data_IF_929471811181
#
_entry.id   IF_929471811181
#
_cell.length_a   1.000
_cell.length_b   1.000
_cell.length_c   1.000
_cell.angle_alpha   90.00
_cell.angle_beta   90.00
_cell.angle_gamma   90.00
#
_symmetry.space_group_name_H-M   'P 1'
#
loop_
_entity.id
_entity.type
_entity.pdbx_description
1 polymer ?
#
# COMPACT_ATOMS: atom_id res chain seq x y z
N UNK A 1 -8.49 -6.15 13.83
CA UNK A 1 -6.96 -5.52 13.86
C UNK A 1 -7.21 -4.17 14.49
N UNK A 2 -6.43 -3.47 15.31
CA UNK A 2 -6.33 -2.21 15.73
C UNK A 2 -5.63 -1.46 13.95
N UNK A 3 -6.21 0.08 14.17
CA UNK A 3 -5.43 0.53 12.83
C UNK A 3 -3.79 0.53 12.16
N UNK A 4 -4.12 0.70 11.41
CA UNK A 4 -2.54 1.02 11.07
C UNK A 4 -1.77 1.93 11.33
N UNK A 5 -0.31 2.06 12.11
CA UNK A 5 0.03 3.38 12.43
C UNK A 5 0.10 4.48 10.98
N UNK A 6 -0.42 5.81 11.64
CA UNK A 6 -0.50 6.39 10.68
C UNK A 6 1.14 7.08 10.12
N UNK A 7 1.13 7.04 8.70
CA UNK A 7 2.67 8.21 8.09
C UNK A 7 3.26 9.43 8.69
N UNK A 8 4.33 9.51 9.01
CA UNK A 8 4.51 11.15 9.74
C UNK A 8 4.90 12.31 8.67
N UNK A 9 4.76 11.91 7.11
CA UNK A 9 4.49 12.75 6.13
C UNK A 9 3.68 13.42 5.73
N UNK A 10 2.09 12.91 6.16
CA UNK A 10 0.81 13.61 5.73
C UNK A 10 0.70 15.10 5.92
N UNK A 11 0.89 15.58 7.13
CA UNK A 11 1.33 17.20 6.78
C UNK A 11 1.95 18.19 5.72
N UNK A 12 2.81 16.98 5.25
CA UNK A 12 3.88 17.71 4.54
C UNK A 12 3.60 17.53 2.61
N UNK A 13 2.72 16.31 2.66
CA UNK A 13 2.11 15.79 1.10
C UNK A 13 0.81 16.60 1.43
N UNK A 14 0.24 16.89 2.41
CA UNK A 14 -1.61 17.87 2.07
C UNK A 14 -0.71 19.09 1.32
N UNK A 15 -0.07 19.62 2.27
CA UNK A 15 0.47 21.28 2.28
C UNK A 15 1.14 21.07 0.76
N UNK A 16 2.00 20.06 0.27
CA UNK A 16 2.08 20.42 -1.69
C UNK A 16 0.80 20.23 -2.05
N UNK A 17 0.09 19.34 -1.73
CA UNK A 17 -1.22 19.58 -2.67
C UNK A 17 -2.08 20.73 -2.70
N UNK A 18 -2.16 21.05 -1.23
CA UNK A 18 -3.17 22.20 -1.49
C UNK A 18 -1.87 23.72 -2.37
N UNK A 19 -1.04 23.75 -1.94
CA UNK A 19 -0.16 24.44 -2.84
C UNK A 19 0.01 24.31 -4.30
N UNK A 20 -0.56 23.38 -4.70
CA UNK A 20 -0.36 23.07 -6.46
C UNK A 20 -1.87 23.35 -6.63
N UNK A 21 -2.93 23.52 -5.80
CA UNK A 21 -4.25 23.47 -6.72
C UNK A 21 -4.79 25.15 -5.90
N UNK A 22 -4.33 25.96 -4.86
CA UNK A 22 -4.82 27.18 -4.53
C UNK A 22 -3.52 27.90 -4.84
N UNK A 23 -2.51 27.92 -4.65
CA UNK A 23 -1.46 29.37 -5.36
C UNK A 23 -2.03 30.83 -4.50
N UNK A 24 -2.34 31.28 -5.02
CA UNK A 24 -2.48 32.78 -4.99
C UNK A 24 -3.68 32.98 -4.29
N UNK A 25 -4.71 32.21 -4.38
CA UNK A 25 -6.08 31.77 -3.99
C UNK A 25 -7.22 31.26 -4.60
N UNK A 26 -8.66 31.12 -4.54
CA UNK A 26 -9.49 30.21 -5.06
C UNK A 26 -10.40 31.54 -5.81
N UNK A 27 -10.57 31.80 -7.07
CA UNK A 27 -11.17 32.86 -7.58
C UNK A 27 -12.85 32.48 -7.18
N UNK A 28 -13.63 31.03 -7.66
CA UNK A 28 -14.10 30.88 -7.08
C UNK A 28 -15.31 30.69 -5.94
N UNK A 29 -14.25 30.40 -5.02
CA UNK A 29 -14.84 30.35 -3.73
C UNK A 29 -15.24 31.94 -3.38
N UNK A 30 -14.56 33.05 -3.82
CA UNK A 30 -14.77 34.77 -3.12
C UNK A 30 -16.37 34.87 -4.23
N UNK A 31 -17.06 34.13 -4.48
CA UNK A 31 -18.27 34.38 -5.08
C UNK A 31 -19.46 34.26 -3.51
N UNK A 32 -18.55 33.07 -2.65
CA UNK A 32 -19.68 33.54 -1.78
C UNK A 32 -18.88 34.00 -0.71
N UNK A 33 -19.75 34.43 0.30
CA UNK A 33 -19.56 35.18 1.86
C UNK A 33 -18.86 34.73 2.62
N UNK A 34 -17.65 35.56 2.94
CA UNK A 34 -16.86 34.76 3.81
C UNK A 34 -16.98 34.07 5.08
N UNK A 35 -18.30 34.35 5.50
CA UNK A 35 -18.73 33.57 6.79
C UNK A 35 -19.91 32.76 6.85
N UNK A 36 -20.16 32.34 5.22
CA UNK A 36 -21.43 31.76 4.80
C UNK A 36 -21.21 30.26 5.39
N UNK A 37 -22.29 30.05 6.38
CA UNK A 37 -21.76 28.48 7.11
C UNK A 37 -22.75 27.92 6.28
N UNK A 38 -21.99 26.36 6.45
CA UNK A 38 -22.42 25.32 5.19
C UNK A 38 -22.17 24.10 5.82
N UNK A 39 -23.23 23.18 5.31
CA UNK A 39 -23.04 21.10 5.58
C UNK A 39 -23.03 20.66 5.08
N UNK A 40 -21.75 19.98 4.45
CA UNK A 40 -21.70 18.77 3.54
C UNK A 40 -21.53 17.85 3.67
N UNK A 41 -21.73 16.58 2.32
CA UNK A 41 -21.68 15.54 2.86
C UNK A 41 -21.38 14.77 1.76
N UNK A 42 -19.89 13.49 2.33
CA UNK A 42 -19.35 12.89 0.89
C UNK A 42 -20.19 11.58 1.07
N UNK A 43 -20.30 11.27 -0.22
CA UNK A 43 -20.43 10.15 -0.69
C UNK A 43 -19.90 8.86 -1.48
N UNK A 44 -19.84 7.54 -1.41
CA UNK A 44 -19.22 7.01 -2.39
C UNK A 44 -20.20 6.75 -2.69
N UNK A 45 -19.86 6.92 -4.46
CA UNK A 45 -20.70 6.12 -5.77
C UNK A 45 -20.46 4.56 -6.07
N UNK A 46 -19.47 4.27 -5.15
CA UNK A 46 -19.32 2.55 -5.61
C UNK A 46 -18.94 2.01 -4.26
N UNK A 47 -19.72 0.51 -4.36
CA UNK A 47 -18.71 0.35 -3.33
C UNK A 47 -16.92 0.12 -3.19
N UNK A 48 -16.68 -0.06 -1.82
CA UNK A 48 -14.89 0.20 -1.62
C UNK A 48 -14.82 -0.42 0.21
N UNK A 49 -13.07 -0.13 -0.13
CA UNK A 49 -12.41 -0.07 1.01
C UNK A 49 -12.58 1.21 1.42
N UNK A 50 -12.59 2.15 2.77
CA UNK A 50 -12.57 3.58 2.76
C UNK A 50 -11.00 3.38 3.15
N UNK A 51 -10.30 4.43 2.56
CA UNK A 51 -8.92 5.05 3.21
C UNK A 51 -8.81 6.03 3.06
N UNK A 52 -7.45 6.83 3.75
CA UNK A 52 -7.35 8.52 3.56
C UNK A 52 -7.91 9.55 4.43
N UNK A 53 -8.75 9.07 5.61
CA UNK A 53 -8.96 10.06 6.59
C UNK A 53 -8.11 10.87 6.71
N UNK A 54 -7.22 10.46 7.22
CA UNK A 54 -6.36 11.38 7.95
C UNK A 54 -5.52 12.70 7.00
N UNK A 55 -5.36 12.53 5.48
CA UNK A 55 -4.90 13.24 4.60
C UNK A 55 -6.47 14.28 4.42
N UNK A 56 -7.27 13.72 4.65
CA UNK A 56 -8.81 14.38 4.03
C UNK A 56 -8.77 15.87 5.15
N UNK A 57 -8.73 15.04 6.88
CA UNK A 57 -8.86 15.72 7.91
C UNK A 57 -7.85 16.83 7.89
N UNK A 58 -6.82 16.44 7.35
CA UNK A 58 -5.31 17.33 7.48
C UNK A 58 -5.61 18.44 6.02
N UNK A 59 -6.33 17.99 5.25
CA UNK A 59 -6.73 19.27 4.54
C UNK A 59 -7.32 20.06 4.86
N UNK A 60 -8.80 20.07 5.82
CA UNK A 60 -8.96 21.09 6.22
C UNK A 60 -8.68 21.60 7.65
N UNK A 61 -7.63 21.20 8.17
CA UNK A 61 -6.93 21.68 9.53
C UNK A 61 -5.91 23.05 8.66
N UNK A 62 -5.23 22.24 7.75
CA UNK A 62 -4.28 23.06 6.88
C UNK A 62 -4.74 24.61 6.48
N UNK A 63 -5.99 24.19 5.90
CA UNK A 63 -6.59 25.23 5.32
C UNK A 63 -7.36 25.89 6.24
N UNK A 64 -8.34 25.77 7.06
CA UNK A 64 -9.37 26.34 8.08
C UNK A 64 -9.60 25.50 8.92
N UNK A 65 -8.88 26.28 10.10
CA UNK A 65 -9.69 25.14 11.44
C UNK A 65 -11.05 25.15 11.79
N UNK A 66 -11.81 25.90 11.55
CA UNK A 66 -13.36 25.92 11.65
C UNK A 66 -13.70 24.74 11.04
N UNK A 67 -13.63 24.35 10.02
CA UNK A 67 -14.42 23.26 9.43
C UNK A 67 -13.95 21.89 10.40
N UNK A 68 -15.13 21.67 10.88
CA UNK A 68 -15.24 19.97 11.48
C UNK A 68 -15.52 18.74 10.57
N UNK A 69 -14.72 17.36 10.59
CA UNK A 69 -15.44 16.76 9.77
C UNK A 69 -15.52 15.49 10.80
N UNK A 70 -16.94 14.93 10.95
CA UNK A 70 -17.79 14.16 10.98
C UNK A 70 -17.73 12.45 10.13
N UNK A 71 -16.93 11.58 11.05
CA UNK A 71 -16.70 10.16 9.93
C UNK A 71 -17.84 9.52 10.42
N UNK A 72 -18.20 8.71 9.37
CA UNK A 72 -19.12 7.12 9.86
C UNK A 72 -18.64 6.14 9.44
N UNK A 73 -17.32 5.71 9.10
CA UNK A 73 -16.66 4.96 8.88
C UNK A 73 -15.01 4.75 9.12
N UNK A 74 -14.06 3.83 9.34
CA UNK A 74 -12.98 4.05 9.96
C UNK A 74 -12.09 3.47 8.13
N UNK A 75 -10.96 3.69 8.67
CA UNK A 75 -9.85 3.28 7.79
C UNK A 75 -9.88 2.24 7.54
N UNK A 76 -10.29 1.14 6.59
CA UNK A 76 -10.27 -0.38 6.36
C UNK A 76 -11.69 -0.55 6.39
N UNK A 77 -12.64 0.02 6.79
CA UNK A 77 -13.88 -0.45 6.65
C UNK A 77 -14.48 -0.45 5.16
N UNK A 78 -15.57 -1.64 4.94
CA UNK A 78 -16.07 -1.72 3.93
C UNK A 78 -17.50 -0.52 3.80
N UNK A 79 -17.28 0.23 2.72
CA UNK A 79 -18.73 1.17 2.53
C UNK A 79 -19.14 0.30 1.64
N UNK A 80 -20.66 0.70 0.99
CA UNK A 80 -21.63 0.67 0.06
C UNK A 80 -21.87 1.51 -0.64
N UNK A 81 -22.06 1.16 -2.05
CA UNK A 81 -22.70 2.33 -2.78
C UNK A 81 -23.72 3.29 -2.31
N UNK A 82 -23.50 4.52 -2.75
CA UNK A 82 -24.24 5.80 -2.10
C UNK A 82 -24.67 5.79 -0.55
N UNK A 83 -23.19 4.82 0.03
CA UNK A 83 -23.20 5.38 1.50
C UNK A 83 -22.54 6.99 1.85
N UNK A 84 -23.07 7.29 3.00
CA UNK A 84 -22.37 8.76 3.51
C UNK A 84 -21.09 8.73 4.16
N UNK A 85 -19.91 8.97 3.90
CA UNK A 85 -18.81 8.52 4.74
C UNK A 85 -18.35 9.29 5.41
N UNK A 86 -18.41 10.53 4.95
CA UNK A 86 -18.60 11.58 6.52
C UNK A 86 -19.48 12.70 6.27
N UNK A 87 -19.87 14.21 7.05
CA UNK A 87 -20.21 15.30 7.28
C UNK A 87 -19.15 16.03 7.32
N UNK A 88 -19.27 17.26 6.64
CA UNK A 88 -18.64 18.51 6.97
C UNK A 88 -19.11 19.61 7.42
N UNK A 89 -18.94 20.51 8.61
CA UNK A 89 -19.54 21.60 9.04
C UNK A 89 -18.48 22.74 9.05
N UNK A 90 -18.74 24.27 8.52
CA UNK A 90 -17.90 24.64 8.66
C UNK A 90 -18.49 26.00 7.60
N UNK A 91 -17.52 27.07 7.15
CA UNK A 91 -17.22 27.96 6.49
C UNK A 91 -17.60 27.33 5.26
N UNK A 92 -18.64 27.80 4.25
CA UNK A 92 -18.99 26.99 3.11
C UNK A 92 -17.56 27.12 1.82
N UNK A 93 -16.74 28.73 2.22
CA UNK A 93 -15.76 29.28 1.20
C UNK A 93 -14.64 27.77 1.42
N UNK A 94 -14.32 27.78 2.57
CA UNK A 94 -13.56 27.03 3.20
C UNK A 94 -13.75 25.23 2.54
N UNK A 95 -15.19 24.96 3.23
CA UNK A 95 -15.50 23.42 2.24
C UNK A 95 -14.87 23.44 1.05
N UNK A 96 -15.13 24.38 0.39
CA UNK A 96 -15.31 24.10 -1.31
C UNK A 96 -13.70 24.00 -1.99
N UNK A 97 -12.81 25.07 -0.93
CA UNK A 97 -11.55 25.32 -1.61
C UNK A 97 -10.52 24.07 -1.17
N UNK A 98 -11.01 23.16 -0.11
CA UNK A 98 -10.48 22.21 0.15
C UNK A 98 -11.07 20.99 -0.55
N UNK A 99 -12.69 20.77 -1.03
CA UNK A 99 -12.73 19.64 -1.79
C UNK A 99 -12.27 19.08 -2.34
N UNK A 100 -11.26 19.21 -3.48
CA UNK A 100 -10.81 18.53 -5.08
C UNK A 100 -9.79 17.87 -4.06
N UNK A 101 -8.66 18.67 -3.21
CA UNK A 101 -7.38 18.14 -2.57
C UNK A 101 -7.74 16.86 -1.40
N UNK A 102 -9.09 17.58 -0.77
CA UNK A 102 -9.50 16.24 0.17
C UNK A 102 -9.90 14.94 -0.32
N UNK A 103 -10.84 15.07 -1.34
CA UNK A 103 -11.25 13.87 -2.91
C UNK A 103 -10.06 13.28 -3.06
N UNK A 104 -9.63 14.13 -3.57
CA UNK A 104 -8.19 13.12 -4.63
C UNK A 104 -7.55 12.23 -3.84
N UNK A 105 -6.58 12.87 -2.45
CA UNK A 105 -6.55 11.80 -1.50
C UNK A 105 -7.41 10.49 -0.77
N UNK A 106 -8.61 10.67 -0.67
CA UNK A 106 -9.79 10.21 -0.31
C UNK A 106 -9.96 8.87 -1.24
N UNK A 107 -9.84 9.29 -3.02
CA UNK A 107 -10.56 8.40 -3.65
C UNK A 107 -9.01 7.20 -4.65
N UNK A 108 -7.90 7.95 -4.28
CA UNK A 108 -6.87 7.69 -4.60
C UNK A 108 -6.17 6.44 -3.51
N UNK A 109 -6.08 6.90 -2.12
CA UNK A 109 -5.89 5.65 -1.32
C UNK A 109 -7.09 4.67 -1.17
N UNK A 110 -8.57 5.03 -0.99
CA UNK A 110 -9.39 3.95 -0.88
C UNK A 110 -9.33 3.26 -2.61
N UNK A 111 -8.95 3.64 -2.75
CA UNK A 111 -8.71 2.90 -4.87
C UNK A 111 -7.98 2.02 -4.35
N UNK A 112 -6.75 2.12 -3.56
CA UNK A 112 -5.86 1.53 -3.70
C UNK A 112 -6.08 -0.39 -2.14
N UNK A 113 -6.74 0.78 -1.09
CA UNK A 113 -7.20 0.10 0.04
C UNK A 113 -8.17 -0.97 -0.66
N UNK A 114 -8.90 -0.96 -1.97
CA UNK A 114 -10.07 -1.47 -1.67
C UNK A 114 -9.44 -2.53 -2.85
N UNK A 115 -8.12 -2.46 -4.14
CA UNK A 115 -7.58 -3.45 -4.97
C UNK A 115 -7.16 -4.32 -4.07
N UNK A 116 -6.42 -3.92 -2.80
CA UNK A 116 -5.35 -4.89 -1.84
C UNK A 116 -6.81 -5.98 -1.16
N UNK A 117 -7.55 -5.27 -1.02
CA UNK A 117 -8.85 -5.96 -0.52
C UNK A 117 -9.40 -7.06 -1.17
N UNK A 118 -9.25 -7.03 -2.26
CA UNK A 118 -9.88 -8.04 -3.82
C UNK A 118 -8.69 -8.51 -3.60
N UNK A 119 -7.59 -9.38 -3.45
CA UNK A 119 -6.59 -9.94 -3.49
C UNK A 119 -6.42 -10.61 -2.13
N UNK A 120 -6.37 -10.09 -1.05
CA UNK A 120 -6.70 -10.56 0.11
C UNK A 120 -7.84 -11.85 0.03
N UNK A 121 -8.86 -11.56 -0.45
CA UNK A 121 -10.11 -11.94 -0.24
C UNK A 121 -10.10 -13.20 -1.50
N UNK A 122 -8.90 -13.07 -2.50
CA UNK A 122 -8.57 -14.58 -2.70
C UNK A 122 -7.94 -15.44 -2.31
N UNK A 123 -7.20 -14.78 -1.02
CA UNK A 123 -6.24 -15.72 -0.55
C UNK A 123 -6.90 -16.56 0.68
N UNK A 124 -7.97 -15.44 0.84
CA UNK A 124 -8.79 -16.16 2.29
C UNK A 124 -8.92 -17.97 2.27
N UNK A 125 -8.45 -18.76 3.14
CA UNK A 125 -8.16 -20.05 3.78
C UNK A 125 -7.11 -20.49 3.17
N UNK A 126 -6.04 -19.65 2.72
CA UNK A 126 -4.37 -20.54 2.59
C UNK A 126 -3.71 -19.26 4.27
N UNK A 127 -2.66 -19.92 4.14
CA UNK A 127 -1.53 -18.69 5.08
C UNK A 127 -1.10 -17.85 4.38
N UNK A 128 -1.13 -18.03 2.90
CA UNK A 128 -0.26 -16.70 1.80
C UNK A 128 -0.98 -15.53 2.49
N UNK A 129 0.14 -14.16 2.46
CA UNK A 129 -0.25 -12.79 2.49
C UNK A 129 0.35 -12.24 1.04
N UNK A 130 -0.12 -10.79 1.34
CA UNK A 130 -0.17 -10.19 -0.08
C UNK A 130 0.98 -9.48 0.52
N UNK A 131 1.95 -8.65 -0.07
CA UNK A 131 2.60 -8.25 0.29
C UNK A 131 2.56 -6.56 -1.29
N UNK A 132 2.85 -5.60 -0.71
CA UNK A 132 3.01 -4.43 -1.77
C UNK A 132 4.42 -4.64 -2.63
N UNK A 133 4.68 -3.30 -3.26
CA UNK A 133 6.12 -3.28 -3.18
C UNK A 133 6.52 -1.84 -3.58
N UNK A 134 7.63 -1.46 -4.12
CA UNK A 134 8.40 0.29 -4.33
C UNK A 134 8.24 0.61 -5.55
N UNK A 135 6.98 -0.30 -6.29
CA UNK A 135 6.09 0.17 -7.68
C UNK A 135 5.25 1.35 -7.06
N UNK A 136 5.40 2.61 -6.52
CA UNK A 136 4.26 3.75 -5.89
C UNK A 136 4.41 4.59 -6.91
N UNK A 137 3.26 5.69 -6.74
CA UNK A 137 3.30 6.66 -7.41
C UNK A 137 4.34 7.94 -6.67
N UNK A 138 5.16 8.41 -7.68
CA UNK A 138 6.30 9.22 -6.57
C UNK A 138 5.52 10.20 -5.65
N UNK A 139 6.30 10.11 -4.48
CA UNK A 139 6.23 11.27 -3.43
C UNK A 139 5.18 10.94 -2.48
N UNK A 140 4.15 9.50 -2.98
CA UNK A 140 3.21 9.29 -2.05
C UNK A 140 2.81 7.64 -1.67
N UNK A 141 4.23 6.75 -1.86
CA UNK A 141 4.70 5.59 -1.76
C UNK A 141 4.07 5.51 0.30
N UNK A 142 4.64 6.23 1.13
CA UNK A 142 3.91 5.90 2.63
C UNK A 142 2.29 5.76 3.10
N UNK A 143 1.79 6.97 1.64
CA UNK A 143 0.46 6.78 1.56
C UNK A 143 -0.29 5.92 1.03
N UNK A 144 0.15 4.87 0.07
CA UNK A 144 -0.10 4.12 -0.73
C UNK A 144 0.36 2.68 -0.34
N UNK A 145 1.47 2.76 1.07
CA UNK A 145 1.62 1.53 1.79
C UNK A 145 0.66 1.66 2.93
N UNK A 146 0.65 2.50 3.70
CA UNK A 146 -0.75 2.51 4.64
C UNK A 146 -2.30 1.96 4.13
N UNK A 147 -2.61 2.55 2.57
CA UNK A 147 -3.51 1.82 2.13
C UNK A 147 -3.77 0.34 2.19
N UNK A 148 -2.38 0.02 1.53
CA UNK A 148 -2.09 -2.06 1.76
C UNK A 148 -2.35 -1.89 2.83
N UNK A 149 -2.14 -1.78 3.82
CA UNK A 149 -2.47 -1.95 5.27
C UNK A 149 -4.20 -2.20 5.86
N UNK A 150 -4.60 -0.51 5.20
CA UNK A 150 -5.88 -0.56 5.29
C UNK A 150 -6.68 -1.67 4.35
N UNK A 151 -6.15 -2.17 3.72
CA UNK A 151 -6.57 -3.35 2.61
C UNK A 151 -6.50 -4.82 3.06
N UNK A 152 -5.90 -4.59 4.12
CA UNK A 152 -5.64 -6.33 5.05
C UNK A 152 -4.54 -6.85 4.23
N UNK A 153 -3.67 -6.42 3.39
CA UNK A 153 -1.87 -6.79 2.35
C UNK A 153 -1.13 -6.16 3.86
N UNK A 154 0.07 -6.48 3.82
CA UNK A 154 1.65 -6.04 4.09
C UNK A 154 2.30 -5.30 3.61
N UNK A 155 3.39 -5.24 4.49
CA UNK A 155 4.27 -4.00 3.45
C UNK A 155 5.52 -4.53 2.92
N UNK A 156 5.82 -4.71 1.76
CA UNK A 156 7.29 -5.01 1.53
C UNK A 156 8.25 -3.77 2.35
N UNK A 157 9.65 -4.10 2.04
CA UNK A 157 10.50 -3.29 2.34
C UNK A 157 9.86 -1.41 2.10
N UNK A 158 10.25 -0.64 2.42
CA UNK A 158 9.66 0.85 2.25
C UNK A 158 10.86 1.58 1.35
N UNK A 159 12.19 1.23 1.72
CA UNK A 159 12.89 1.93 1.06
C UNK A 159 14.34 0.85 0.08
N UNK A 160 15.39 2.07 0.48
CA UNK A 160 16.12 1.55 0.29
C UNK A 160 17.48 1.49 1.46
N UNK A 161 16.63 1.71 2.87
CA UNK A 161 17.52 1.77 4.19
C UNK A 161 16.43 0.69 5.09
N UNK A 162 15.70 0.11 4.97
CA UNK A 162 15.11 -0.86 5.96
C UNK A 162 15.20 -2.35 5.51
N UNK A 163 15.49 -2.75 3.99
CA UNK A 163 15.81 -4.21 4.24
C UNK A 163 17.01 -4.52 2.88
N UNK A 164 17.82 -5.08 2.78
CA UNK A 164 18.20 -5.86 1.64
C UNK A 164 17.42 -6.62 1.00
N UNK A 165 17.52 -6.09 -0.79
CA UNK A 165 16.83 -7.03 -1.38
C UNK A 165 18.13 -7.34 -2.35
N UNK A 166 19.04 -8.58 -2.33
CA UNK A 166 19.52 -9.23 -3.55
C UNK A 166 19.09 -9.60 -4.43
N UNK A 167 19.70 -9.19 -5.72
CA UNK A 167 19.01 -9.44 -6.52
C UNK A 167 20.18 -9.93 -7.81
N UNK A 168 19.91 -10.53 -9.12
CA UNK A 168 20.90 -11.27 -10.25
C UNK A 168 21.82 -10.67 -10.33
N UNK A 169 21.71 -8.70 -10.53
CA UNK A 169 23.34 -8.08 -10.63
C UNK A 169 23.75 -8.12 -9.50
N UNK A 170 23.30 -8.08 -8.56
CA UNK A 170 24.61 -8.35 -7.30
C UNK A 170 24.92 -9.33 -6.71
N UNK A 171 24.15 -10.84 -7.30
CA UNK A 171 24.98 -11.89 -7.01
C UNK A 171 25.94 -11.74 -7.99
N UNK A 172 26.02 -11.90 -9.43
CA UNK A 172 27.05 -12.05 -10.61
C UNK A 172 28.10 -10.91 -10.00
N UNK A 173 27.68 -9.75 -9.32
CA UNK A 173 28.79 -8.90 -9.08
C UNK A 173 29.92 -9.63 -8.41
N UNK A 174 29.24 -9.96 -6.40
CA UNK A 174 29.85 -10.99 -5.71
C UNK A 174 30.17 -12.21 -6.01
N UNK A 175 29.76 -12.92 -7.24
CA UNK A 175 30.13 -14.48 -7.76
C UNK A 175 29.46 -15.11 -7.19
N UNK A 176 28.47 -15.78 -6.02
CA UNK A 176 27.30 -16.29 -5.57
C UNK A 176 26.63 -15.92 -4.82
N UNK A 177 25.19 -16.57 -4.49
CA UNK A 177 24.35 -16.50 -3.51
C UNK A 177 24.69 -16.46 -2.27
N UNK A 178 25.82 -17.48 -2.11
CA UNK A 178 26.26 -17.25 -0.23
C UNK A 178 26.87 -16.42 0.03
N UNK A 179 28.21 -15.94 -1.25
CA UNK A 179 29.05 -14.87 -0.99
C UNK A 179 27.86 -13.71 -0.86
N UNK A 180 27.17 -13.08 -1.74
CA UNK A 180 26.06 -12.41 -1.58
C UNK A 180 25.31 -11.72 -0.21
N UNK A 181 24.98 -13.19 0.15
CA UNK A 181 23.99 -13.10 1.43
C UNK A 181 25.09 -12.83 2.27
N UNK A 182 26.15 -13.55 2.51
CA UNK A 182 27.82 -13.06 3.70
C UNK A 182 27.80 -11.62 3.83
N UNK A 183 27.93 -10.80 2.36
CA UNK A 183 28.27 -9.94 2.60
C UNK A 183 27.46 -9.26 3.02
N UNK A 184 26.29 -9.11 3.08
CA UNK A 184 25.08 -8.46 3.35
C UNK A 184 24.80 -8.75 4.57
N UNK A 185 25.09 -9.40 5.38
CA UNK A 185 25.22 -9.84 6.80
C UNK A 185 26.44 -9.03 7.51
N UNK A 186 27.50 -9.11 6.84
CA UNK A 186 28.33 -8.87 7.70
C UNK A 186 27.97 -7.03 7.61
N UNK A 187 27.53 -6.44 6.48
CA UNK A 187 27.48 -5.04 6.79
C UNK A 187 26.39 -4.33 7.14
N UNK A 188 25.39 -5.63 7.04
CA UNK A 188 24.27 -4.83 8.13
C UNK A 188 23.56 -6.08 9.08
N UNK A 189 24.02 -6.62 10.04
CA UNK A 189 23.86 -7.84 10.76
C UNK A 189 22.17 -7.75 11.13
N UNK A 190 21.64 -7.03 11.65
CA UNK A 190 20.34 -6.61 11.93
C UNK A 190 19.53 -6.24 11.41
N UNK A 191 19.48 -6.26 10.17
CA UNK A 191 18.40 -5.74 8.60
C UNK A 191 18.22 -6.89 7.89
N UNK A 192 16.99 -7.28 8.01
CA UNK A 192 16.37 -8.37 6.91
C UNK A 192 16.90 -8.33 5.73
N UNK A 193 17.60 -9.59 5.28
CA UNK A 193 17.81 -9.92 3.73
C UNK A 193 16.99 -10.51 3.14
N UNK A 194 16.95 -10.18 2.10
CA UNK A 194 15.92 -11.47 1.34
C UNK A 194 16.92 -11.27 0.01
N UNK A 195 16.97 -12.58 -0.81
CA UNK A 195 17.31 -13.34 -2.47
C UNK A 195 16.39 -12.99 -3.13
N UNK A 196 16.84 -12.67 -4.31
CA UNK A 196 15.98 -12.88 -5.55
C UNK A 196 16.62 -14.19 -6.05
N UNK A 197 15.69 -15.50 -6.55
CA UNK A 197 16.48 -16.80 -6.99
C UNK A 197 15.54 -16.95 -8.29
N UNK A 198 16.38 -17.20 -9.10
CA UNK A 198 15.48 -17.72 -10.86
C UNK A 198 15.40 -19.19 -11.17
N UNK A 199 15.80 -20.29 -10.04
CA UNK A 199 15.89 -21.48 -10.26
C UNK A 199 15.93 -21.76 -9.27
N UNK A 200 15.07 -23.61 -9.06
CA UNK A 200 15.58 -24.67 -8.08
C UNK A 200 17.43 -24.97 -7.26
N UNK A 201 18.03 -24.83 -8.21
CA UNK A 201 19.10 -24.69 -7.82
C UNK A 201 19.80 -23.40 -6.69
N UNK A 202 19.69 -22.79 -7.29
CA UNK A 202 19.78 -21.00 -6.42
C UNK A 202 19.04 -20.96 -5.26
N UNK A 203 17.84 -21.78 -5.13
CA UNK A 203 16.69 -21.66 -3.98
C UNK A 203 17.52 -22.36 -3.15
N UNK A 204 18.45 -23.81 -3.47
CA UNK A 204 19.02 -25.05 -2.79
C UNK A 204 20.09 -24.18 -1.99
N UNK A 205 21.16 -23.37 -2.85
CA UNK A 205 21.79 -22.13 -2.28
C UNK A 205 21.82 -21.34 -1.40
N UNK A 206 20.50 -20.41 -1.81
CA UNK A 206 20.06 -19.72 -0.83
C UNK A 206 19.47 -20.25 0.30
N UNK A 207 18.62 -21.85 0.95
CA UNK A 207 18.33 -22.53 1.50
C UNK A 207 19.29 -22.56 2.76
N UNK A 208 20.92 -22.85 2.16
CA UNK A 208 21.91 -22.81 2.97
C UNK A 208 22.04 -21.66 4.16
N UNK A 209 22.07 -20.56 3.56
CA UNK A 209 22.70 -19.10 3.67
C UNK A 209 21.90 -18.90 5.30
N UNK A 210 22.23 -17.39 5.89
CA UNK A 210 21.27 -16.45 6.48
C UNK A 210 20.76 -15.52 6.03
N UNK A 211 19.87 -15.76 5.17
CA UNK A 211 19.20 -15.22 4.90
C UNK A 211 17.19 -15.49 5.11
N UNK A 212 16.62 -13.82 5.30
CA UNK A 212 15.57 -13.89 6.26
C UNK A 212 14.17 -14.42 4.86
N UNK A 213 14.28 -13.92 4.00
CA UNK A 213 13.26 -14.39 3.07
C UNK A 213 14.31 -14.85 1.52
N UNK A 214 13.37 -15.81 0.36
CA UNK A 214 13.61 -15.84 -0.85
C UNK A 214 12.78 -15.60 -1.44
N UNK A 215 13.23 -14.80 -2.69
CA UNK A 215 11.71 -14.31 -3.43
C UNK A 215 12.22 -15.40 -4.78
N UNK A 216 11.12 -16.12 -5.10
CA UNK A 216 10.87 -17.11 -6.57
C UNK A 216 10.11 -15.79 -7.79
N UNK A 217 11.41 -15.75 -7.94
CA UNK A 217 11.10 -14.74 -9.27
C UNK A 217 10.72 -15.09 -10.74
N UNK A 218 9.29 -14.98 -11.01
CA UNK A 218 9.27 -15.93 -12.32
C UNK A 218 8.65 -17.97 -12.32
N UNK A 219 8.87 -18.03 -11.19
CA UNK A 219 9.00 -19.94 -11.26
C UNK A 219 7.30 -19.81 -11.40
N UNK A 220 7.47 -21.59 -12.14
CA UNK A 220 6.23 -21.90 -12.75
C UNK A 220 5.54 -22.48 -11.27
N UNK A 221 4.14 -22.97 -11.16
CA UNK A 221 4.10 -23.16 -10.18
C UNK A 221 4.38 -24.90 -9.62
N UNK A 222 4.88 -25.35 -10.41
CA UNK A 222 5.45 -26.87 -10.47
C UNK A 222 6.51 -26.55 -9.48
N UNK A 223 7.64 -25.19 -10.12
CA UNK A 223 8.65 -25.21 -9.08
C UNK A 223 8.57 -24.50 -8.04
N UNK A 224 7.49 -23.34 -8.04
CA UNK A 224 7.30 -23.30 -6.46
C UNK A 224 7.04 -24.43 -5.44
N UNK A 225 5.81 -25.32 -5.31
CA UNK A 225 5.70 -26.51 -4.73
C UNK A 225 6.93 -26.79 -4.49
N UNK A 226 7.92 -27.79 -5.65
CA UNK A 226 9.38 -28.14 -5.45
C UNK A 226 10.15 -27.22 -4.67
N UNK A 227 10.07 -26.10 -4.70
CA UNK A 227 11.09 -24.68 -3.77
C UNK A 227 10.18 -24.82 -2.14
N UNK A 228 8.46 -25.13 -2.06
CA UNK A 228 7.98 -25.26 -0.93
C UNK A 228 8.65 -26.76 -0.20
N UNK A 229 8.55 -27.34 -0.83
CA UNK A 229 9.17 -28.98 -0.47
C UNK A 229 10.66 -28.86 0.31
N UNK A 230 10.91 -28.39 -0.55
CA UNK A 230 12.88 -27.95 -0.59
C UNK A 230 12.61 -27.09 0.77
N UNK A 231 12.39 -26.33 0.80
CA UNK A 231 11.97 -25.28 2.11
C UNK A 231 11.96 -26.42 3.61
N UNK A 232 11.35 -27.03 3.49
CA UNK A 232 10.61 -27.73 4.40
C UNK A 232 11.15 -29.18 4.65
N UNK A 233 11.77 -29.09 3.59
CA UNK A 233 13.09 -30.38 4.35
C UNK A 233 14.07 -29.96 4.82
N UNK A 234 14.44 -28.53 4.48
CA UNK A 234 15.68 -28.30 4.88
C UNK A 234 15.77 -28.40 6.89
N UNK A 235 16.74 -28.31 7.19
CA UNK A 235 17.03 -28.68 8.80
C UNK A 235 17.57 -27.46 9.36
N UNK A 236 18.00 -26.68 8.66
CA UNK A 236 18.59 -25.52 9.14
C UNK A 236 17.32 -24.28 9.01
N UNK A 237 17.71 -22.73 9.43
CA UNK A 237 16.92 -21.65 9.50
C UNK A 237 15.81 -21.83 8.28
N UNK A 238 14.65 -21.95 8.87
CA UNK A 238 13.67 -21.84 8.07
C UNK A 238 12.75 -20.26 7.61
N UNK A 239 13.41 -19.81 5.93
CA UNK A 239 13.28 -18.77 5.31
C UNK A 239 11.87 -18.68 5.15
N UNK A 240 11.25 -17.66 4.77
CA UNK A 240 9.82 -17.11 4.20
C UNK A 240 10.04 -17.40 2.63
N UNK A 241 9.29 -18.10 1.61
CA UNK A 241 9.31 -17.59 0.42
C UNK A 241 8.45 -16.91 0.07
N UNK A 242 8.64 -16.31 -1.10
CA UNK A 242 7.59 -15.32 -1.92
C UNK A 242 7.76 -15.68 -3.08
N UNK A 243 6.81 -15.22 -3.67
CA UNK A 243 6.80 -15.61 -5.02
C UNK A 243 6.34 -14.26 -5.79
N UNK A 244 7.03 -13.86 -7.14
CA UNK A 244 6.92 -13.06 -7.69
C UNK A 244 7.15 -12.81 -8.96
N UNK A 245 6.74 -12.41 -9.91
CA UNK A 245 6.70 -12.01 -10.76
C UNK A 245 5.56 -11.33 -12.22
N UNK A 246 4.66 -11.75 -12.97
CA UNK A 246 3.58 -11.56 -13.67
C UNK A 246 2.02 -11.94 -12.64
N UNK A 247 2.44 -11.78 -11.25
CA UNK A 247 0.79 -12.12 -10.66
C UNK A 247 0.03 -11.49 -10.90
N UNK A 248 -1.17 -11.85 -11.32
CA UNK A 248 -2.48 -10.97 -11.34
C UNK A 248 -3.26 -11.69 -10.73
N UNK A 249 -5.15 -11.54 -10.29
CA UNK A 249 -6.10 -12.01 -9.94
C UNK A 249 -6.38 -13.67 -10.58
N UNK A 250 -6.43 -13.69 -11.44
CA UNK A 250 -6.67 -15.23 -12.33
C UNK A 250 -5.36 -16.33 -11.39
N UNK A 251 -4.75 -15.98 -11.55
CA UNK A 251 -3.12 -16.75 -10.93
C UNK A 251 -3.36 -16.60 -9.67
N UNK A 252 -3.48 -15.51 -8.72
CA UNK A 252 -2.72 -15.36 -7.59
C UNK A 252 -3.68 -16.63 -6.59
N UNK A 253 -4.92 -16.92 -6.74
CA UNK A 253 -5.05 -18.44 -6.44
C UNK A 253 -4.59 -19.66 -6.19
N UNK A 254 -4.20 -19.94 -7.40
CA UNK A 254 -2.88 -21.07 -7.87
C UNK A 254 -2.03 -21.13 -7.34
N UNK A 255 -1.35 -19.49 -7.17
CA UNK A 255 0.51 -19.50 -6.49
C UNK A 255 0.17 -19.37 -4.64
N UNK A 256 -1.03 -19.24 -4.50
CA UNK A 256 -1.17 -18.98 -2.94
C UNK A 256 -1.27 -20.89 -2.29
N UNK A 257 -2.22 -21.52 -3.53
CA UNK A 257 -2.22 -23.08 -3.37
C UNK A 257 -0.49 -23.40 -3.14
N UNK A 258 -0.21 -23.19 -3.54
CA UNK A 258 1.92 -23.92 -3.81
C UNK A 258 2.05 -23.55 -2.41
N UNK A 259 1.69 -23.09 -1.53
CA UNK A 259 2.19 -22.99 0.04
C UNK A 259 3.63 -22.05 -0.26
N UNK A 260 3.60 -21.09 -0.88
CA UNK A 260 4.19 -19.80 -0.80
C UNK A 260 3.93 -18.75 0.95
N UNK A 261 5.23 -18.21 1.41
CA UNK A 261 4.46 -17.51 2.64
C UNK A 261 3.65 -16.00 2.02
N UNK A 262 4.09 -15.49 1.03
CA UNK A 262 4.03 -14.36 0.66
C UNK A 262 3.77 -14.21 -1.10
N UNK A 263 3.20 -13.24 -1.82
CA UNK A 263 3.25 -12.80 -2.99
C UNK A 263 2.92 -11.49 -3.06
N UNK A 264 4.13 -10.97 -3.79
CA UNK A 264 4.03 -9.27 -3.68
C UNK A 264 3.97 -8.96 -5.30
N UNK A 265 3.28 -7.84 -4.89
CA UNK A 265 1.92 -7.41 -6.58
C UNK A 265 2.30 -6.03 -6.75
N UNK A 266 2.64 -5.36 -7.74
CA UNK A 266 2.86 -4.70 -7.58
C UNK A 266 2.18 -3.67 -8.48
N UNK A 267 0.70 -4.05 -9.06
CA UNK A 267 0.17 -3.54 -9.49
C UNK A 267 -0.97 -3.12 -8.50
N UNK A 268 -0.96 -3.00 -7.39
CA UNK A 268 -1.75 -2.40 -6.32
C UNK A 268 -1.35 -1.00 -6.22
N UNK A 269 -0.10 -0.73 -5.90
CA UNK A 269 0.40 0.85 -5.87
C UNK A 269 0.30 1.33 -7.40
N UNK A 270 0.88 0.64 -8.65
CA UNK A 270 1.33 0.96 -9.54
C UNK A 270 0.26 1.18 -10.37
N UNK A 271 -1.00 0.44 -10.68
CA UNK A 271 -1.99 0.68 -11.17
C UNK A 271 -3.43 0.97 -10.82
N UNK A 272 -3.35 2.65 -10.11
CA UNK A 272 -4.67 3.11 -9.18
C UNK A 272 -5.96 3.14 -9.99
N UNK A 273 -6.66 2.43 -9.16
CA UNK A 273 -8.17 3.31 -9.58
C UNK A 273 -8.70 3.52 -8.82
N UNK A 274 -8.72 5.05 -9.20
CA UNK A 274 -9.86 5.74 -8.11
C UNK A 274 -11.62 5.32 -7.68
N UNK A 275 -11.63 5.57 -6.60
CA UNK A 275 -13.03 5.57 -6.43
C UNK A 275 -13.51 6.78 -6.40
N UNK A 276 -14.87 6.73 -7.12
CA UNK A 276 -15.78 7.89 -7.21
C UNK A 276 -16.01 7.79 -5.47
N UNK A 277 -15.96 9.02 -5.39
CA UNK A 277 -16.61 9.92 -3.75
C UNK A 277 -17.03 11.46 -4.80
N UNK A 278 -18.35 11.76 -4.25
CA UNK A 278 -18.44 13.13 -4.29
C UNK A 278 -19.41 13.82 -2.93
N UNK A 279 -18.67 15.14 -3.09
CA UNK A 279 -19.38 16.11 -2.13
C UNK A 279 -20.49 16.82 -2.48
N UNK A 280 -21.41 17.49 -1.37
CA UNK A 280 -22.58 18.02 -1.60
C UNK A 280 -22.86 18.45 -0.46
N UNK A 281 -23.41 20.18 -0.64
CA UNK A 281 -24.08 20.83 0.25
C UNK A 281 -25.25 19.87 0.52
N UNK A 282 -25.83 19.86 2.44
CA UNK A 282 -26.85 18.98 2.28
C UNK A 282 -27.83 20.39 2.48
#
# INVERSE_FOLDING_TARGET
MPPPALPADIATVVSRAIAEDLRDGDLTAELIGRYTPAVARVVAREPATLCGRAWFDETFRQLDHRVSVSWHAADGDAIAADAIVCELRGPARSILTGERTALNFLQMLSGTATATRSLVDIVVGTHTRILDTRKTLPGLRLAQKYAVLCGGGDNHRIGLFDAILIKENHIVAVGSVTAAVAAARRQSPNVMIEVEVESLDELREALATDADRIMLDDFSLADMRGGVDLRNAHTGKRQSLEASGSVNAASLRAIAETGVDYVSIGAITKHVRAIDFSMRFA
#
